data_IF_827493144151
#
_entry.id   IF_827493144151
#
_cell.length_a   1.000
_cell.length_b   1.000
_cell.length_c   1.000
_cell.angle_alpha   90.00
_cell.angle_beta   90.00
_cell.angle_gamma   90.00
#
_symmetry.space_group_name_H-M   'P 1'
#
loop_
_entity.id
_entity.type
_entity.pdbx_description
1 polymer ?
#
# COMPACT_ATOMS: atom_id res chain seq x y z
N UNK A 1 -10.72 -2.83 15.65
CA UNK A 1 -9.37 -3.84 16.53
C UNK A 1 -9.28 -3.77 17.54
N UNK A 2 -9.98 -4.69 18.51
CA UNK A 2 -9.20 -5.05 19.61
C UNK A 2 -7.71 -4.36 19.82
N UNK A 3 -7.27 -3.89 21.11
CA UNK A 3 -6.16 -3.70 21.48
C UNK A 3 -5.49 -2.20 20.70
N UNK A 4 -6.24 -1.22 19.70
CA UNK A 4 -5.33 0.02 19.23
C UNK A 4 -6.57 1.54 19.61
N UNK A 5 -5.82 1.95 19.79
CA UNK A 5 -6.39 3.26 20.69
C UNK A 5 -6.92 3.62 19.19
N UNK A 6 -7.91 5.05 19.15
CA UNK A 6 -8.23 5.52 18.03
C UNK A 6 -6.72 7.06 17.84
N UNK A 7 -6.25 6.84 18.56
CA UNK A 7 -4.66 8.09 18.34
C UNK A 7 -3.65 6.56 17.81
N UNK A 8 -3.69 5.38 18.01
CA UNK A 8 -2.93 4.84 17.60
C UNK A 8 -3.04 4.65 16.43
N UNK A 9 -4.42 4.07 15.85
CA UNK A 9 -5.24 3.99 14.79
C UNK A 9 -4.79 5.38 13.68
N UNK A 10 -4.70 6.09 13.90
CA UNK A 10 -4.64 7.67 13.43
C UNK A 10 -3.44 7.72 12.84
N UNK A 11 -2.45 7.51 13.87
CA UNK A 11 -0.94 7.33 13.57
C UNK A 11 -0.40 6.54 12.93
N UNK A 12 -0.97 4.88 12.60
CA UNK A 12 -0.91 3.62 11.74
C UNK A 12 -1.27 4.57 10.25
N UNK A 13 -2.29 4.86 10.18
CA UNK A 13 -3.50 5.38 8.98
C UNK A 13 -2.17 6.65 8.45
N UNK A 14 -1.76 7.09 9.09
CA UNK A 14 -0.66 8.61 8.70
C UNK A 14 0.84 7.78 8.45
N UNK A 15 0.74 6.31 8.61
CA UNK A 15 1.77 6.18 8.34
C UNK A 15 2.04 5.55 6.89
N UNK A 16 0.51 4.87 6.96
CA UNK A 16 0.46 3.72 5.75
C UNK A 16 -0.49 5.47 4.45
N UNK A 17 -0.62 6.19 4.81
CA UNK A 17 -0.81 7.63 3.73
C UNK A 17 0.19 7.60 3.21
N UNK A 18 1.52 8.07 4.06
CA UNK A 18 2.80 8.50 3.83
C UNK A 18 3.81 7.51 3.07
N UNK A 19 3.16 6.27 3.27
CA UNK A 19 4.02 5.37 2.04
C UNK A 19 3.45 5.75 0.84
N UNK A 20 1.90 5.74 0.59
CA UNK A 20 1.18 5.77 -0.59
C UNK A 20 1.93 6.87 -1.33
N UNK A 21 1.92 8.10 -0.80
CA UNK A 21 2.34 9.58 -1.34
C UNK A 21 3.46 9.35 -1.72
N UNK A 22 4.90 8.65 -1.07
CA UNK A 22 6.17 8.70 -0.93
C UNK A 22 6.45 7.90 -2.57
N UNK A 23 5.36 6.88 -2.44
CA UNK A 23 5.42 5.69 -3.63
C UNK A 23 4.93 6.73 -4.81
N UNK A 24 3.70 7.32 -4.77
CA UNK A 24 3.44 7.63 -5.74
C UNK A 24 4.16 9.25 -6.44
N UNK A 25 4.78 9.58 -5.32
CA UNK A 25 6.11 10.49 -5.58
C UNK A 25 7.46 10.22 -6.25
N UNK A 26 7.03 8.82 -6.20
CA UNK A 26 9.07 7.75 -6.76
C UNK A 26 8.26 7.72 -8.27
N UNK A 27 7.46 7.60 -8.19
CA UNK A 27 6.58 7.16 -9.59
C UNK A 27 6.21 8.37 -10.21
N UNK A 28 6.17 9.29 -10.35
CA UNK A 28 6.53 10.66 -10.90
C UNK A 28 7.52 11.16 -11.19
N UNK A 29 8.19 10.61 -10.34
CA UNK A 29 9.65 12.02 -10.24
C UNK A 29 10.84 10.57 -11.02
N UNK A 30 10.80 9.54 -10.66
CA UNK A 30 12.32 8.69 -11.29
C UNK A 30 11.60 8.68 -12.80
N UNK A 31 12.94 8.85 -13.21
CA UNK A 31 13.39 8.08 -15.20
C UNK A 31 12.83 6.79 -15.34
N UNK A 32 13.27 5.64 -13.67
CA UNK A 32 13.81 4.32 -13.86
C UNK A 32 12.93 3.68 -12.86
N UNK A 33 11.71 3.96 -13.00
CA UNK A 33 11.06 3.37 -11.59
C UNK A 33 10.99 1.66 -11.11
N UNK A 34 11.38 1.56 -10.13
CA UNK A 34 11.83 0.00 -9.70
C UNK A 34 10.33 -0.84 -9.22
N UNK A 35 9.58 -1.34 -10.54
CA UNK A 35 8.49 -1.26 -10.34
C UNK A 35 8.00 -2.20 -9.16
N UNK A 36 9.06 -3.25 -8.67
CA UNK A 36 8.80 -4.08 -7.21
C UNK A 36 8.78 -3.35 -5.89
N UNK A 37 9.29 -2.24 -5.94
CA UNK A 37 9.75 -1.14 -4.81
C UNK A 37 8.30 -0.31 -4.94
N UNK A 38 8.05 -0.05 -5.99
CA UNK A 38 6.27 0.98 -5.93
C UNK A 38 5.36 -0.21 -5.26
N UNK A 39 5.43 -0.98 -6.17
CA UNK A 39 4.01 -1.90 -5.72
C UNK A 39 4.22 -2.62 -4.08
N UNK A 40 5.65 -3.38 -3.55
CA UNK A 40 5.54 -3.58 -2.13
C UNK A 40 5.24 -1.74 -1.52
N UNK A 41 5.41 -0.41 -1.29
CA UNK A 41 5.16 0.50 -1.11
C UNK A 41 3.92 0.58 -0.57
N UNK A 42 3.25 0.36 -2.22
CA UNK A 42 1.65 0.65 -2.12
C UNK A 42 0.54 -0.33 -1.04
N UNK A 43 1.78 -1.63 -1.15
CA UNK A 43 0.97 -2.41 -0.48
C UNK A 43 0.41 -2.65 0.95
N UNK A 44 2.15 -2.53 1.71
CA UNK A 44 2.65 -1.91 2.65
C UNK A 44 1.51 -0.83 3.36
N UNK A 45 1.72 0.27 2.47
CA UNK A 45 0.62 1.20 2.71
C UNK A 45 -0.70 1.30 2.73
N UNK A 46 -1.48 0.14 1.86
CA UNK A 46 -2.52 0.17 1.63
C UNK A 46 -3.13 -0.58 2.95
N UNK A 47 -2.29 -1.78 3.40
CA UNK A 47 -2.63 -2.31 4.51
C UNK A 47 -2.54 -2.02 5.75
N UNK A 48 -1.85 -0.58 6.32
CA UNK A 48 -1.34 -0.20 7.38
C UNK A 48 -3.12 0.99 6.96
N UNK A 49 -3.11 1.37 6.28
CA UNK A 49 -4.35 2.38 6.57
C UNK A 49 -5.62 0.70 6.44
N UNK A 50 -5.70 -0.35 5.70
CA UNK A 50 -6.43 -1.01 6.16
C UNK A 50 -6.97 -1.56 7.61
N UNK A 51 -6.12 -1.49 8.66
CA UNK A 51 -5.60 -1.65 9.63
C UNK A 51 -6.24 -0.57 10.53
N UNK A 52 -5.91 0.58 9.85
CA UNK A 52 -6.48 1.92 10.91
C UNK A 52 -8.19 1.90 10.68
N UNK A 53 -8.40 1.38 9.14
CA UNK A 53 -10.04 1.64 8.88
C UNK A 53 -10.65 0.66 10.03
N UNK A 54 -10.15 -0.69 10.64
CA UNK A 54 -10.74 -1.12 11.91
C UNK A 54 -11.03 -0.67 12.86
N UNK A 55 -10.56 0.67 13.37
CA UNK A 55 -10.85 1.79 14.49
C UNK A 55 -12.09 2.66 14.25
N UNK A 56 -11.90 3.27 12.67
CA UNK A 56 -12.24 4.13 12.43
C UNK A 56 -12.96 3.75 10.38
N UNK A 57 -14.14 2.89 10.74
CA UNK A 57 -14.53 1.83 9.67
C UNK A 57 -15.42 2.71 8.49
N UNK A 58 -14.88 2.84 7.52
CA UNK A 58 -15.65 3.55 6.37
C UNK A 58 -16.00 1.96 5.30
N UNK A 59 -17.07 1.43 5.06
CA UNK A 59 -17.31 0.21 3.96
C UNK A 59 -16.46 1.19 2.35
N UNK A 60 -17.26 2.13 2.11
CA UNK A 60 -16.45 2.45 0.54
C UNK A 60 -15.11 2.36 0.71
N UNK A 61 -14.13 2.87 1.63
CA UNK A 61 -13.01 2.70 2.01
C UNK A 61 -12.40 1.67 1.82
N UNK A 62 -12.82 0.76 2.91
CA UNK A 62 -12.33 -0.95 2.94
C UNK A 62 -12.72 -1.39 1.66
N UNK A 63 -13.52 -1.62 1.25
CA UNK A 63 -13.09 -1.93 -0.71
C UNK A 63 -12.31 -1.10 -1.29
N UNK A 64 -12.28 -0.14 -1.32
CA UNK A 64 -10.74 0.67 -1.98
C UNK A 64 -9.48 -0.18 -1.72
N UNK A 65 -9.54 -0.25 -0.19
CA UNK A 65 -8.23 -0.56 0.02
C UNK A 65 -7.68 -2.17 -0.36
N UNK A 66 -9.08 -2.70 0.00
CA UNK A 66 -8.42 -4.46 -1.25
C UNK A 66 -8.69 -4.39 -2.10
N UNK A 67 -9.06 -3.56 -2.95
CA UNK A 67 -8.87 -3.38 -4.25
C UNK A 67 -7.34 -2.55 -4.90
N UNK A 68 -7.31 -2.16 -3.68
CA UNK A 68 -5.66 -1.82 -3.63
C UNK A 68 -4.42 -2.55 -3.88
N UNK A 69 -5.08 -3.36 -2.38
CA UNK A 69 -3.81 -4.15 -2.22
C UNK A 69 -3.98 -5.02 -3.25
N UNK A 70 -5.14 -5.77 -3.62
CA UNK A 70 -5.42 -6.52 -4.87
C UNK A 70 -4.16 -6.37 -6.01
N UNK A 71 -4.18 -5.02 -6.62
CA UNK A 71 -3.87 -4.67 -7.82
C UNK A 71 -1.97 -4.47 -6.85
N UNK A 72 -1.75 -4.14 -6.12
CA UNK A 72 -0.21 -3.85 -5.75
C UNK A 72 0.15 -5.54 -6.04
N UNK A 73 -0.68 -6.59 -5.25
CA UNK A 73 -0.15 -7.95 -5.60
C UNK A 73 -0.07 -8.27 -6.62
N UNK A 74 -0.69 -7.96 -7.63
CA UNK A 74 -0.84 -8.30 -9.19
C UNK A 74 0.64 -8.05 -9.32
N UNK A 75 0.59 -6.54 -9.06
CA UNK A 75 2.41 -5.66 -9.40
C UNK A 75 3.68 -6.57 -8.94
N UNK A 76 3.50 -6.55 -7.79
CA UNK A 76 4.32 -7.72 -7.52
C UNK A 76 4.93 -8.79 -7.94
N UNK A 77 3.57 -9.73 -7.80
CA UNK A 77 3.83 -11.13 -8.87
C UNK A 77 4.67 -10.35 -9.72
N UNK A 78 4.24 -9.41 -11.02
CA UNK A 78 4.49 -9.50 -12.02
C UNK A 78 5.73 -9.12 -12.39
N UNK A 79 6.32 -7.86 -11.18
CA UNK A 79 7.93 -7.65 -11.36
C UNK A 79 8.83 -8.67 -10.53
N UNK A 80 8.58 -9.68 -9.82
CA UNK A 80 9.07 -10.77 -9.32
C UNK A 80 9.31 -11.83 -10.49
N UNK A 81 7.90 -11.85 -11.82
CA UNK A 81 7.95 -13.26 -13.01
C UNK A 81 9.33 -12.31 -13.90
N UNK A 82 9.30 -10.97 -13.98
CA UNK A 82 10.26 -10.24 -14.82
C UNK A 82 11.69 -10.44 -13.94
N UNK A 83 11.88 -10.25 -12.88
CA UNK A 83 12.91 -10.67 -12.93
C UNK A 83 13.59 -12.18 -12.47
N UNK A 84 12.89 -13.15 -13.20
CA UNK A 84 12.70 -14.62 -12.87
C UNK A 84 13.24 -15.06 -14.44
N UNK A 85 12.71 -14.33 -15.33
CA UNK A 85 12.83 -14.51 -16.66
C UNK A 85 14.12 -14.63 -17.09
N UNK A 86 14.83 -15.30 -18.24
CA UNK A 86 16.21 -15.25 -18.63
C UNK A 86 16.17 -14.05 -19.61
N UNK A 87 17.60 -13.65 -19.77
CA UNK A 87 17.29 -12.36 -20.72
C UNK A 87 17.63 -12.87 -22.10
#
# INVERSE_FOLDING_TARGET
MPGISSIEADLIGFAGSFLIVAAFAYSNLSKSMNLLVFNVANFFGAALLAISLTVNYNLPTMVLEIVWMGIALFGIAKALRARAKPQ
#
